data_IF_420707532371
#
_entry.id   IF_420707532371
#
_cell.length_a   1.000
_cell.length_b   1.000
_cell.length_c   1.000
_cell.angle_alpha   90.00
_cell.angle_beta   90.00
_cell.angle_gamma   90.00
#
_symmetry.space_group_name_H-M   'P 1'
#
loop_
_entity.id
_entity.type
_entity.pdbx_description
1 polymer ?
#
# COMPACT_ATOMS: atom_id res chain seq x y z
N UNK A 1 -28.02 -2.86 8.15
CA UNK A 1 -28.11 -2.69 6.76
C UNK A 1 -26.95 -2.72 5.93
N UNK A 2 -25.74 -3.85 5.57
CA UNK A 2 -24.85 -3.10 4.74
C UNK A 2 -25.20 -3.99 3.01
N UNK A 3 -24.87 -2.95 2.42
CA UNK A 3 -24.65 -3.46 0.89
C UNK A 3 -23.83 -4.26 0.88
N UNK A 4 -23.79 -5.15 0.55
CA UNK A 4 -23.03 -5.59 -0.40
C UNK A 4 -22.96 -5.44 -1.55
N UNK A 5 -21.38 -5.19 -2.67
CA UNK A 5 -21.46 -5.25 -3.89
C UNK A 5 -20.28 -6.18 -4.61
N UNK A 6 -21.33 -6.93 -5.03
CA UNK A 6 -20.25 -8.25 -5.60
C UNK A 6 -19.62 -8.11 -6.56
N UNK A 7 -18.52 -8.46 -6.68
CA UNK A 7 -17.73 -8.09 -8.27
C UNK A 7 -16.96 -9.61 -7.84
N UNK A 8 -17.19 -10.48 -9.07
CA UNK A 8 -17.36 -11.23 -9.59
C UNK A 8 -15.80 -12.02 -8.35
N UNK A 9 -16.11 -13.16 -7.40
CA UNK A 9 -15.79 -14.22 -6.58
C UNK A 9 -14.50 -13.73 -5.65
N UNK A 10 -14.80 -12.30 -5.32
CA UNK A 10 -13.50 -12.07 -4.38
C UNK A 10 -14.86 -11.14 -3.52
N UNK A 11 -15.18 -12.03 -2.43
CA UNK A 11 -16.08 -11.30 -1.62
C UNK A 11 -15.26 -10.69 -0.92
N UNK A 12 -15.24 -9.04 -0.65
CA UNK A 12 -14.42 -7.98 0.64
C UNK A 12 -15.44 -8.06 1.29
N UNK A 13 -14.86 -8.51 2.82
CA UNK A 13 -15.80 -8.44 3.75
C UNK A 13 -15.39 -7.41 4.14
N UNK A 14 -15.99 -6.33 4.41
CA UNK A 14 -15.67 -4.97 5.17
C UNK A 14 -15.06 -5.82 6.98
N UNK A 15 -14.11 -5.24 6.90
CA UNK A 15 -13.70 -6.01 8.47
C UNK A 15 -14.23 -4.75 9.23
N UNK A 16 -15.49 -5.59 9.93
CA UNK A 16 -16.45 -4.63 10.97
C UNK A 16 -15.51 -4.37 12.16
N UNK A 17 -14.77 -3.15 12.18
CA UNK A 17 -14.31 -2.97 13.24
C UNK A 17 -13.38 -2.13 13.48
N UNK A 18 -14.03 -0.55 13.23
CA UNK A 18 -13.05 0.83 13.20
C UNK A 18 -11.83 1.14 12.51
N UNK A 19 -11.93 0.02 11.34
CA UNK A 19 -10.52 0.34 10.38
C UNK A 19 -10.97 1.54 9.35
N UNK A 20 -11.63 2.69 10.25
CA UNK A 20 -11.45 3.75 9.18
C UNK A 20 -9.95 5.02 9.72
N UNK A 21 -8.76 4.12 9.30
CA UNK A 21 -7.61 5.11 8.76
C UNK A 21 -8.68 6.66 8.18
N UNK A 22 -7.89 7.67 9.08
CA UNK A 22 -8.24 9.40 7.94
C UNK A 22 -8.37 8.96 6.77
N UNK A 23 -9.21 9.72 6.37
CA UNK A 23 -9.56 9.45 4.46
C UNK A 23 -8.13 10.89 3.93
N UNK A 24 -7.33 10.79 4.30
CA UNK A 24 -6.14 11.25 3.98
C UNK A 24 -5.00 10.99 2.73
N UNK A 25 -3.95 11.34 2.50
CA UNK A 25 -3.11 10.71 1.35
C UNK A 25 -2.11 9.58 2.60
N UNK A 26 -2.17 9.31 3.33
CA UNK A 26 -1.58 8.71 4.51
C UNK A 26 -2.32 7.49 4.74
N UNK A 27 -3.33 6.85 4.32
CA UNK A 27 -4.35 5.87 4.60
C UNK A 27 -3.74 4.56 4.83
N UNK A 28 -3.03 4.21 3.91
CA UNK A 28 -1.65 3.18 4.18
C UNK A 28 -1.13 3.06 5.22
N UNK A 29 -0.53 4.23 5.10
CA UNK A 29 0.65 4.77 6.46
C UNK A 29 -0.11 4.08 8.09
N UNK A 30 -1.41 4.68 7.87
CA UNK A 30 -2.21 4.73 9.08
C UNK A 30 -2.51 3.69 9.11
N UNK A 31 -3.01 2.39 8.60
CA UNK A 31 -3.51 1.48 8.28
C UNK A 31 -2.63 0.42 8.81
N UNK A 32 -1.13 0.65 8.22
CA UNK A 32 0.08 -0.04 8.74
C UNK A 32 0.29 -0.07 10.48
N UNK A 33 0.56 1.93 10.51
CA UNK A 33 0.60 1.98 11.76
C UNK A 33 -0.19 1.05 12.68
N UNK A 34 -1.36 1.22 12.51
CA UNK A 34 -2.54 0.32 13.40
C UNK A 34 -2.59 -1.01 13.40
N UNK A 35 -2.22 -1.64 12.35
CA UNK A 35 -1.84 -3.05 12.20
C UNK A 35 -0.22 -3.52 13.09
N UNK A 36 0.44 -2.69 13.27
CA UNK A 36 2.20 -2.79 13.74
C UNK A 36 1.84 -2.71 15.32
N UNK A 37 1.55 -1.46 15.59
CA UNK A 37 1.29 -0.71 16.76
C UNK A 37 0.27 -0.52 17.19
N UNK A 38 -1.26 -0.99 17.37
CA UNK A 38 -2.82 -0.40 17.46
C UNK A 38 -3.31 1.23 17.46
N UNK A 39 -1.86 2.04 17.06
CA UNK A 39 -1.69 3.40 17.07
C UNK A 39 -1.37 4.05 15.46
N UNK A 40 -2.77 4.53 15.08
CA UNK A 40 -2.60 5.10 13.54
C UNK A 40 -1.57 6.46 14.01
N UNK A 41 -1.69 6.94 14.98
CA UNK A 41 -0.75 7.99 14.84
C UNK A 41 0.67 8.56 14.73
N UNK A 42 0.64 7.06 15.15
CA UNK A 42 2.47 6.41 14.77
C UNK A 42 2.88 6.84 13.26
N UNK A 43 1.85 6.85 12.43
CA UNK A 43 2.10 6.81 11.14
C UNK A 43 3.18 7.91 10.45
N UNK A 44 3.69 9.04 11.09
CA UNK A 44 4.43 9.89 11.04
C UNK A 44 5.79 8.86 11.02
N UNK A 45 5.78 8.71 12.27
CA UNK A 45 7.21 7.56 12.81
C UNK A 45 7.77 6.59 11.84
N UNK A 46 6.61 5.53 11.55
CA UNK A 46 6.60 4.75 10.78
C UNK A 46 7.40 4.71 8.74
N UNK A 47 6.49 5.91 8.41
CA UNK A 47 7.17 6.70 7.11
C UNK A 47 8.11 6.83 7.21
N UNK A 48 8.70 7.64 8.28
CA UNK A 48 10.40 8.38 8.36
C UNK A 48 11.04 6.95 8.83
N UNK A 49 10.73 6.12 9.29
CA UNK A 49 11.57 4.71 9.06
C UNK A 49 11.76 3.99 8.11
N UNK A 50 10.40 4.07 7.40
CA UNK A 50 10.17 3.43 6.00
C UNK A 50 11.24 3.88 4.83
N UNK A 51 10.88 5.56 5.09
CA UNK A 51 12.07 6.33 4.11
C UNK A 51 13.35 6.17 4.50
N UNK A 52 13.87 5.95 5.72
CA UNK A 52 15.66 5.03 5.76
C UNK A 52 15.75 4.53 5.31
N UNK A 53 14.87 3.17 5.80
CA UNK A 53 15.32 1.79 5.26
C UNK A 53 15.26 1.62 3.54
N UNK A 54 14.46 2.68 2.42
CA UNK A 54 14.76 2.57 1.22
C UNK A 54 15.88 3.37 1.09
N UNK A 55 16.15 4.88 1.83
CA UNK A 55 17.46 5.17 1.06
C UNK A 55 18.56 4.49 1.51
N UNK A 56 18.93 3.41 2.54
CA UNK A 56 19.82 2.83 3.20
C UNK A 56 20.27 1.54 1.98
N UNK A 57 19.05 1.31 1.18
CA UNK A 57 19.09 0.04 0.00
C UNK A 57 18.56 1.06 -1.38
N UNK A 58 19.28 2.22 -1.71
CA UNK A 58 18.13 3.17 -2.70
C UNK A 58 18.70 2.52 -3.84
N UNK A 59 20.15 2.15 -3.64
CA UNK A 59 20.70 1.59 -5.23
C UNK A 59 19.64 0.18 -6.06
N UNK A 60 19.53 -1.05 -5.08
CA UNK A 60 18.67 -1.89 -5.04
C UNK A 60 16.99 -1.88 -5.41
N UNK A 61 16.65 -0.87 -4.43
CA UNK A 61 15.12 -0.57 -4.87
C UNK A 61 14.78 0.66 -5.81
N UNK A 62 16.09 1.03 -6.65
CA UNK A 62 16.18 1.68 -7.93
C UNK A 62 15.94 0.82 -8.82
N UNK A 63 16.84 -0.32 -9.04
CA UNK A 63 16.88 -1.50 -10.15
C UNK A 63 15.90 -2.07 -10.20
N UNK A 64 14.89 -2.46 -8.97
CA UNK A 64 14.05 -2.90 -8.62
C UNK A 64 12.78 -2.18 -9.45
N UNK A 65 12.41 -1.21 -9.23
CA UNK A 65 11.94 0.29 -9.97
C UNK A 65 11.77 0.28 -11.55
N UNK A 66 13.19 0.29 -11.61
CA UNK A 66 13.34 0.22 -13.35
C UNK A 66 12.88 -1.06 -14.07
N UNK A 67 13.51 -2.15 -13.06
CA UNK A 67 12.77 -3.32 -13.98
C UNK A 67 11.49 -3.94 -13.88
N UNK A 68 10.56 -3.42 -13.18
CA UNK A 68 8.96 -3.02 -13.27
C UNK A 68 8.76 -2.72 -14.10
N UNK A 69 9.02 -1.28 -14.67
CA UNK A 69 8.61 -0.32 -15.40
C UNK A 69 9.58 -0.98 -16.66
N UNK A 70 10.58 -1.38 -17.16
CA UNK A 70 10.97 -1.89 -18.64
C UNK A 70 9.80 -3.51 -18.69
N UNK A 71 9.67 -3.93 -17.85
CA UNK A 71 8.82 -5.51 -17.56
C UNK A 71 7.35 -4.99 -18.39
N UNK A 72 6.92 -3.66 -17.48
CA UNK A 72 5.60 -3.16 -18.06
C UNK A 72 5.11 -2.92 -18.80
N UNK A 73 6.18 -1.79 -19.66
CA UNK A 73 6.62 -1.06 -21.00
C UNK A 73 6.54 -2.57 -21.96
N UNK A 74 7.53 -3.29 -22.33
CA UNK A 74 7.45 -4.25 -22.58
C UNK A 74 6.27 -5.54 -22.98
N UNK A 75 5.37 -5.24 -21.60
CA UNK A 75 4.22 -5.93 -22.15
C UNK A 75 3.15 -5.26 -22.66
N UNK A 76 2.86 -3.96 -22.39
CA UNK A 76 2.15 -3.07 -23.53
C UNK A 76 2.74 -3.24 -24.42
N UNK A 77 3.63 -2.91 -25.04
CA UNK A 77 3.96 -3.10 -26.72
C UNK A 77 4.19 -4.50 -27.30
N UNK A 78 3.89 -5.64 -26.61
CA UNK A 78 3.65 -6.49 -27.00
C UNK A 78 1.96 -7.02 -27.39
N UNK A 79 0.99 -6.31 -26.52
CA UNK A 79 -0.30 -6.37 -26.48
C UNK A 79 -1.09 -5.19 -27.49
N UNK A 80 -0.34 -4.35 -28.54
CA UNK A 80 -0.63 -3.78 -29.22
C UNK A 80 0.04 -4.05 -30.52
#
# INVERSE_FOLDING_TARGET
>A
MTKEAKLDGLSMKQVVGHFNPLPDDNGGFRALALAITGNQEQYKLLKAKVIAILNKKNVFYQEVFLLQSLVLSTFVTKLC
#
